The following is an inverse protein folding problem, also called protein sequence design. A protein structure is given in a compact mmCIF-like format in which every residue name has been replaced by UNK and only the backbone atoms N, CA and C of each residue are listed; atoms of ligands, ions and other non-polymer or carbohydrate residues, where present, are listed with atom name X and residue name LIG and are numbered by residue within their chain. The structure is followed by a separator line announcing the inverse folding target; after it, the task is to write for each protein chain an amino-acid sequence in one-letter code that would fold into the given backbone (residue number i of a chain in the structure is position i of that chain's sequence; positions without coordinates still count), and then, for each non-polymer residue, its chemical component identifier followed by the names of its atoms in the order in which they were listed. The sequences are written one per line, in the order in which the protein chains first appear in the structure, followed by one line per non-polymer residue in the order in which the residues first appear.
data_IF_210959527435
#
_entry.id   IF_210959527435
#
_cell.length_a   1.000
_cell.length_b   1.000
_cell.length_c   1.000
_cell.angle_alpha   90.00
_cell.angle_beta   90.00
_cell.angle_gamma   90.00
#
_symmetry.space_group_name_H-M   'P 1'
#
loop_
_entity.id
_entity.type
_entity.pdbx_description
1 polymer ?
#
# COMPACT_ATOMS: atom_id res chain seq x y z
N UNK A 1 -19.08 -15.66 -6.62
CA UNK A 1 -17.99 -15.52 -7.03
C UNK A 1 -16.83 -16.45 -6.89
N UNK A 2 -16.01 -17.23 -7.87
CA UNK A 2 -15.28 -18.58 -7.68
C UNK A 2 -14.11 -18.57 -7.22
N UNK A 3 -14.08 -19.11 -6.00
CA UNK A 3 -12.59 -18.58 -5.31
C UNK A 3 -11.28 -18.72 -6.04
N UNK A 4 -11.22 -20.05 -7.16
CA UNK A 4 -10.25 -19.64 -7.81
C UNK A 4 -10.30 -18.68 -8.95
N UNK A 5 -10.79 -18.23 -9.39
CA UNK A 5 -10.75 -16.41 -10.22
C UNK A 5 -10.65 -15.31 -9.46
N UNK A 6 -11.08 -15.08 -7.95
CA UNK A 6 -10.49 -14.71 -7.45
C UNK A 6 -8.78 -14.09 -7.24
N UNK A 7 -8.33 -15.51 -6.28
CA UNK A 7 -7.12 -15.22 -6.06
C UNK A 7 -6.35 -15.48 -7.32
N UNK A 8 -6.63 -16.20 -8.66
CA UNK A 8 -5.79 -15.51 -9.69
C UNK A 8 -6.15 -13.81 -10.08
N UNK A 9 -6.96 -12.96 -9.64
CA UNK A 9 -7.38 -12.08 -9.89
C UNK A 9 -6.90 -11.18 -8.91
N UNK A 10 -6.15 -11.60 -7.76
CA UNK A 10 -5.59 -11.15 -6.77
C UNK A 10 -3.76 -11.72 -6.56
N UNK A 11 -3.83 -12.41 -7.58
CA UNK A 11 -2.30 -13.09 -7.70
C UNK A 11 -0.97 -11.69 -7.92
N UNK A 12 -1.10 -10.78 -8.93
CA UNK A 12 -0.33 -9.69 -8.94
C UNK A 12 0.33 -9.00 -6.83
N UNK A 13 -1.18 -8.43 -6.46
CA UNK A 13 -0.49 -8.27 -5.24
C UNK A 13 -0.19 -9.29 -4.25
N UNK A 14 -0.74 -10.40 -4.57
CA UNK A 14 -0.56 -11.79 -3.13
C UNK A 14 0.84 -12.04 -3.26
N UNK A 15 1.37 -12.08 -4.76
CA UNK A 15 2.85 -12.24 -5.55
C UNK A 15 4.02 -10.93 -4.64
N UNK A 16 3.67 -9.86 -4.94
CA UNK A 16 4.33 -8.59 -4.07
C UNK A 16 4.09 -8.14 -2.82
N UNK A 17 2.63 -9.18 -1.87
CA UNK A 17 2.74 -9.13 -0.38
C UNK A 17 3.62 -10.11 0.27
N UNK A 18 4.27 -11.05 -0.53
CA UNK A 18 4.23 -12.52 0.01
C UNK A 18 6.13 -12.36 -0.29
N UNK A 19 6.43 -11.77 -1.87
CA UNK A 19 7.49 -12.26 -2.00
C UNK A 19 8.66 -10.91 -1.61
N UNK A 20 8.07 -9.44 -1.46
CA UNK A 20 8.99 -8.59 -1.17
C UNK A 20 9.55 -8.85 0.48
N UNK A 21 8.52 -9.30 1.27
CA UNK A 21 8.90 -9.44 2.87
C UNK A 21 9.81 -10.63 2.62
N UNK A 22 9.60 -11.60 2.11
CA UNK A 22 10.88 -12.85 1.99
C UNK A 22 12.11 -12.61 1.57
N UNK A 23 12.34 -11.43 0.66
CA UNK A 23 13.37 -10.87 -0.25
C UNK A 23 13.97 -10.20 0.71
N UNK A 24 13.18 -9.69 1.28
CA UNK A 24 13.73 -8.31 1.84
C UNK A 24 14.60 -9.04 3.49
N UNK A 25 13.77 -10.31 4.02
CA UNK A 25 14.53 -10.93 5.55
C UNK A 25 15.37 -11.69 4.79
N UNK A 26 15.83 -12.53 3.64
CA UNK A 26 16.95 -13.38 3.17
C UNK A 26 17.74 -12.30 2.99
N UNK A 27 17.24 -11.41 2.54
CA UNK A 27 18.79 -10.34 1.97
C UNK A 27 19.02 -9.87 3.06
N UNK A 28 18.65 -9.85 4.60
CA UNK A 28 19.33 -9.44 5.87
C UNK A 28 19.73 -10.62 6.72
N UNK A 29 19.27 -11.63 6.12
CA UNK A 29 19.90 -13.11 6.78
C UNK A 29 21.52 -13.43 6.04
N UNK A 30 21.55 -12.50 4.74
CA UNK A 30 22.90 -12.88 4.41
C UNK A 30 24.00 -11.89 4.63
N UNK A 31 23.87 -11.19 5.76
CA UNK A 31 24.69 -10.20 6.51
C UNK A 31 24.79 -8.35 5.85
N UNK A 32 25.53 -7.73 6.63
CA UNK A 32 25.38 -6.10 6.33
C UNK A 32 26.07 -6.23 5.02
N UNK A 33 27.63 -6.86 5.04
CA UNK A 33 28.46 -7.23 3.68
C UNK A 33 28.21 -6.45 2.19
N UNK A 34 27.11 -6.47 1.88
CA UNK A 34 26.29 -6.17 0.46
C UNK A 34 25.21 -5.12 0.29
N UNK A 35 25.27 -4.18 1.56
CA UNK A 35 23.74 -3.60 1.73
C UNK A 35 24.08 -2.46 1.13
N UNK A 36 25.74 -1.72 0.62
CA UNK A 36 26.08 -0.57 -0.02
C UNK A 36 26.16 -1.30 -1.62
N UNK A 37 26.07 -2.41 -2.24
CA UNK A 37 25.59 -2.47 -3.54
C UNK A 37 24.25 -3.15 -3.57
N UNK A 38 23.42 -3.18 -2.78
CA UNK A 38 21.95 -2.76 -3.13
C UNK A 38 21.24 -1.73 -2.71
N UNK A 39 22.13 -1.28 -1.95
CA UNK A 39 21.52 0.39 -2.01
C UNK A 39 21.00 1.64 -3.12
N UNK A 40 20.07 2.17 -2.95
CA UNK A 40 20.07 3.23 -4.15
C UNK A 40 21.62 4.21 -4.35
N UNK A 41 21.57 4.16 -6.06
CA UNK A 41 22.81 5.37 -6.03
C UNK A 41 22.31 5.59 -7.56
N UNK A 42 22.47 6.99 -7.68
CA UNK A 42 22.56 7.39 -8.71
C UNK A 42 23.23 6.97 -10.11
N UNK A 43 22.99 6.50 -11.42
CA UNK A 43 24.09 5.81 -12.07
C UNK A 43 23.91 4.33 -12.16
N UNK A 44 23.69 3.62 -11.04
CA UNK A 44 23.02 2.05 -10.90
C UNK A 44 21.47 1.19 -10.88
N UNK A 45 21.05 1.27 -12.27
CA UNK A 45 19.78 1.22 -12.43
C UNK A 45 19.09 0.48 -11.66
N UNK A 46 19.77 -0.74 -11.60
CA UNK A 46 18.85 -1.99 -10.64
C UNK A 46 18.86 -1.62 -9.48
N UNK A 47 19.65 -0.83 -8.50
CA UNK A 47 19.72 -0.03 -7.34
C UNK A 47 18.41 0.21 -6.56
N UNK A 48 17.19 0.81 -8.08
CA UNK A 48 15.78 1.34 -7.73
C UNK A 48 14.97 0.41 -7.24
N UNK A 49 15.33 -1.28 -7.47
CA UNK A 49 14.55 -2.46 -7.38
C UNK A 49 15.17 -3.03 -5.99
N UNK A 50 16.62 -2.98 -5.87
CA UNK A 50 17.17 -3.55 -4.69
C UNK A 50 17.72 -2.89 -3.52
N UNK A 51 17.25 -1.74 -3.42
CA UNK A 51 16.84 -0.70 -2.12
C UNK A 51 16.27 -1.22 -1.29
N UNK A 52 15.00 -1.74 -2.05
CA UNK A 52 13.73 -2.21 -1.01
C UNK A 52 14.16 -3.65 -0.05
N UNK A 53 15.11 -4.42 -0.83
CA UNK A 53 15.76 -5.07 0.06
C UNK A 53 16.84 -4.71 1.23
N UNK A 54 17.35 -3.43 0.89
CA UNK A 54 18.88 -2.83 1.97
C UNK A 54 18.29 -2.46 3.19
N UNK A 55 18.48 -3.10 4.03
CA UNK A 55 18.19 -2.49 5.57
C UNK A 55 19.32 -1.59 6.41
N UNK A 56 19.31 -0.69 7.07
CA UNK A 56 20.62 -0.32 7.71
C UNK A 56 20.47 -1.19 9.13
N UNK A 57 19.74 -1.64 9.73
CA UNK A 57 19.48 -2.27 10.94
C UNK A 57 18.26 -2.79 11.27
N UNK A 58 18.26 -4.11 11.96
CA UNK A 58 16.98 -5.20 12.36
C UNK A 58 15.89 -4.44 12.75
N UNK A 59 16.24 -3.25 13.32
CA UNK A 59 14.99 -2.28 13.77
C UNK A 59 13.99 -1.91 12.65
N UNK A 60 15.39 -0.98 11.55
CA UNK A 60 14.48 -0.48 10.53
C UNK A 60 13.51 -1.75 9.69
N UNK A 61 14.31 -2.55 9.89
CA UNK A 61 13.63 -3.89 8.67
C UNK A 61 12.51 -4.62 9.65
N UNK A 62 12.19 -4.77 10.67
CA UNK A 62 11.26 -5.41 11.73
C UNK A 62 10.14 -3.94 11.47
N UNK A 63 10.48 -2.57 11.31
CA UNK A 63 9.33 -1.68 11.29
C UNK A 63 8.59 -1.53 10.32
N UNK A 64 9.87 -1.35 9.13
CA UNK A 64 8.98 -1.26 7.80
C UNK A 64 8.01 -2.85 7.21
N UNK A 65 8.58 -3.90 7.83
CA UNK A 65 8.20 -5.34 7.56
C UNK A 65 6.57 -5.61 8.47
N UNK A 66 6.72 -5.25 9.47
CA UNK A 66 5.42 -4.92 10.30
C UNK A 66 4.12 -4.33 9.95
N UNK A 67 4.61 -2.68 9.52
CA UNK A 67 3.88 -1.79 8.70
C UNK A 67 3.59 -2.19 7.22
N UNK A 68 4.32 -2.73 6.74
CA UNK A 68 4.06 -3.39 5.22
C UNK A 68 3.33 -4.68 5.41
N UNK A 69 3.11 -5.80 6.52
CA UNK A 69 2.35 -6.72 6.68
C UNK A 69 0.98 -6.07 6.65
N UNK A 70 0.60 -5.38 7.78
CA UNK A 70 -0.37 -4.74 8.39
C UNK A 70 -0.98 -3.83 7.22
N UNK A 71 -0.53 -2.91 6.53
CA UNK A 71 -1.28 -2.41 5.42
C UNK A 71 -1.66 -3.37 4.25
N UNK A 72 -0.54 -4.02 4.18
CA UNK A 72 -0.92 -5.47 2.86
C UNK A 72 -2.16 -6.11 3.27
N UNK A 73 -2.21 -6.48 4.33
CA UNK A 73 -3.55 -6.90 4.63
C UNK A 73 -4.71 -5.92 4.45
N UNK A 74 -4.56 -5.36 4.77
CA UNK A 74 -5.58 -4.29 5.23
C UNK A 74 -6.16 -3.58 3.37
N UNK A 75 -5.38 -3.70 2.83
CA UNK A 75 -5.73 -3.65 1.49
C UNK A 75 -6.28 -4.67 0.62
N UNK A 76 -5.17 -6.33 1.34
CA UNK A 76 -6.37 -6.59 0.65
C UNK A 76 -7.97 -7.44 0.69
N UNK A 77 -8.06 -7.63 2.44
CA UNK A 77 -9.18 -7.06 2.94
C UNK A 77 -10.13 -6.22 1.80
N UNK A 78 -9.78 -5.12 1.98
CA UNK A 78 -10.46 -3.94 1.38
C UNK A 78 -10.30 -4.13 -0.21
N UNK A 79 -10.21 -4.80 -0.78
CA UNK A 79 -9.75 -5.34 -2.20
C UNK A 79 -10.73 -6.76 -2.35
N UNK A 80 -10.68 -7.30 -1.66
CA UNK A 80 -11.62 -8.52 -1.60
C UNK A 80 -13.16 -8.00 -1.76
N UNK A 81 -13.50 -7.15 -0.27
CA UNK A 81 -14.60 -6.63 -0.44
C UNK A 81 -15.20 -6.03 -1.43
N UNK A 82 -14.30 -4.90 -1.69
CA UNK A 82 -14.94 -4.22 -2.90
C UNK A 82 -15.12 -4.96 -4.08
N UNK A 83 -14.38 -5.80 -4.51
CA UNK A 83 -14.62 -6.69 -5.90
C UNK A 83 -15.68 -7.52 -5.31
N UNK A 84 -16.30 -8.15 -4.03
CA UNK A 84 -17.23 -8.75 -3.30
C UNK A 84 -18.87 -8.03 -3.62
N UNK A 85 -18.86 -6.86 -3.15
CA UNK A 85 -19.39 -5.42 -3.19
C UNK A 85 -19.98 -5.43 -4.92
N UNK A 86 -19.11 -4.77 -5.83
CA UNK A 86 -19.52 -4.71 -7.07
C UNK A 86 -19.49 -6.01 -7.80
N UNK A 87 -19.42 -7.39 -7.68
CA UNK A 87 -19.69 -8.42 -8.09
C UNK A 87 -18.48 -8.86 -8.98
N UNK A 88 -17.59 -7.85 -9.18
CA UNK A 88 -16.32 -8.12 -10.45
C UNK A 88 -14.99 -8.58 -10.00
N UNK A 89 -14.55 -9.33 -10.91
CA UNK A 89 -13.14 -10.13 -10.89
C UNK A 89 -12.41 -9.12 -11.82
N UNK A 90 -12.75 -8.31 -12.21
CA UNK A 90 -12.19 -7.02 -12.72
C UNK A 90 -12.07 -5.86 -11.84
N UNK A 91 -12.30 -5.96 -11.16
CA UNK A 91 -12.52 -4.88 -9.81
C UNK A 91 -10.92 -5.12 -8.89
N UNK A 92 -11.23 -6.54 -8.60
CA UNK A 92 -10.07 -7.42 -7.81
C UNK A 92 -8.56 -7.34 -8.60
N UNK A 93 -9.00 -7.74 -10.34
CA UNK A 93 -7.59 -7.29 -10.57
C UNK A 93 -6.51 -6.13 -10.99
N UNK A 94 -7.71 -4.78 -11.40
CA UNK A 94 -7.63 -3.58 -11.12
C UNK A 94 -6.99 -3.00 -9.91
N UNK A 95 -7.27 -3.05 -8.68
CA UNK A 95 -7.00 -3.01 -7.64
C UNK A 95 -5.54 -3.51 -6.92
N UNK A 96 -5.52 -5.42 -7.78
CA UNK A 96 -4.37 -5.55 -7.50
C UNK A 96 -3.49 -5.35 -8.16
N UNK A 97 -3.47 -5.14 -9.81
CA UNK A 97 -2.31 -4.13 -10.05
C UNK A 97 -1.98 -2.90 -9.28
N UNK A 98 -3.38 -1.95 -9.58
CA UNK A 98 -2.82 -0.73 -8.34
C UNK A 98 -2.12 -1.06 -7.23
N UNK A 99 -2.28 -2.03 -6.04
CA UNK A 99 -1.54 -1.99 -5.16
C UNK A 99 -0.41 -2.05 -5.43
N UNK A 100 0.11 -2.87 -6.33
CA UNK A 100 1.45 -2.92 -6.68
C UNK A 100 2.29 -1.55 -7.61
N UNK A 101 1.50 -1.20 -8.31
CA UNK A 101 1.65 0.06 -8.82
C UNK A 101 1.71 1.24 -8.02
N UNK A 102 1.16 1.54 -6.67
CA UNK A 102 1.28 2.10 -5.56
C UNK A 102 2.25 1.63 -4.93
N UNK A 103 2.77 0.18 -4.93
CA UNK A 103 4.33 0.14 -4.16
C UNK A 103 5.31 0.63 -4.93
N UNK A 104 5.50 0.67 -6.35
CA UNK A 104 6.61 0.66 -7.05
C UNK A 104 7.24 1.98 -7.57
N UNK A 105 5.50 2.60 -7.55
CA UNK A 105 5.74 3.98 -8.71
C UNK A 105 6.18 5.08 -7.35
N UNK A 106 5.31 5.38 -7.02
CA UNK A 106 6.06 6.60 -6.08
C UNK A 106 7.45 6.58 -5.56
N UNK A 107 7.81 5.06 -5.34
CA UNK A 107 9.39 4.67 -4.77
C UNK A 107 9.95 5.36 -5.66
N UNK A 108 9.86 4.83 -6.91
CA UNK A 108 10.69 4.98 -7.80
C UNK A 108 11.06 6.76 -8.09
N UNK A 109 9.79 7.45 -8.43
CA UNK A 109 9.76 8.63 -9.02
C UNK A 109 10.43 9.31 -7.43
N UNK A 110 10.01 8.85 -6.37
CA UNK A 110 10.58 9.65 -5.02
C UNK A 110 12.31 9.65 -4.98
N UNK A 111 12.90 8.28 -5.19
CA UNK A 111 13.81 8.04 -5.35
C UNK A 111 14.53 8.65 -6.60
N UNK A 112 14.36 8.61 -7.90
CA UNK A 112 15.26 9.33 -8.72
C UNK A 112 15.13 10.89 -8.30
N UNK A 113 14.32 11.57 -8.16
CA UNK A 113 14.74 12.64 -7.57
C UNK A 113 15.36 13.21 -6.27
N UNK A 114 15.07 12.37 -5.21
CA UNK A 114 16.44 12.47 -4.23
C UNK A 114 17.75 12.08 -4.92
N UNK A 115 17.85 11.05 -5.38
CA UNK A 115 19.39 10.65 -6.36
C UNK A 115 19.71 12.16 -6.89
N UNK A 116 18.79 12.81 -7.71
CA UNK A 116 18.95 13.74 -8.59
C UNK A 116 19.10 14.65 -7.38
N UNK A 117 18.75 15.04 -6.51
CA UNK A 117 19.38 15.84 -5.51
C UNK A 117 20.21 16.32 -4.55
N UNK A 118 21.05 14.76 -3.95
CA UNK A 118 21.77 14.47 -3.43
C UNK A 118 22.35 13.24 -4.07
N UNK A 119 23.11 13.70 -5.40
CA UNK A 119 24.10 12.49 -6.09
C UNK A 119 24.86 11.36 -5.03
N UNK A 120 25.49 12.15 -4.11
CA UNK A 120 26.33 11.50 -3.51
C UNK A 120 26.26 10.50 -2.08
N UNK A 121 24.51 10.78 -2.25
CA UNK A 121 23.77 10.33 -1.17
C UNK A 121 23.46 8.83 -1.62
N UNK A 122 23.59 7.82 -0.43
CA UNK A 122 23.04 5.88 -0.33
C UNK A 122 21.51 6.32 0.19
N UNK A 123 20.49 5.71 -0.23
CA UNK A 123 19.30 5.16 0.23
C UNK A 123 19.13 4.14 0.30
N UNK A 124 18.36 3.83 1.16
CA UNK A 124 18.39 2.37 2.20
C UNK A 124 16.65 2.38 1.82
N UNK A 125 16.07 1.35 2.08
CA UNK A 125 14.95 0.02 2.67
C UNK A 125 13.42 0.31 2.08
N UNK A 126 12.89 -0.13 2.57
CA UNK A 126 11.21 0.22 1.92
C UNK A 126 10.10 0.74 2.53
N UNK A 127 10.67 2.06 3.22
CA UNK A 127 9.73 2.85 3.88
C UNK A 127 9.25 3.30 3.01
N UNK A 128 9.15 3.67 1.54
CA UNK A 128 8.87 4.63 0.53
C UNK A 128 7.62 3.67 0.03
N UNK A 129 7.91 2.27 -0.13
CA UNK A 129 6.49 1.27 -0.25
C UNK A 129 5.52 1.61 0.88
N UNK A 130 6.05 0.92 1.79
CA UNK A 130 4.83 1.42 2.87
C UNK A 130 4.27 2.23 3.15
N UNK A 131 4.75 3.38 3.00
CA UNK A 131 4.13 4.85 3.32
C UNK A 131 2.99 4.62 2.11
N UNK A 132 3.43 4.24 0.60
CA UNK A 132 3.04 4.50 -0.02
C UNK A 132 1.54 3.64 -0.16
N UNK A 133 1.65 2.04 0.32
CA UNK A 133 0.85 1.46 0.67
C UNK A 133 -0.03 1.92 1.51
N UNK A 134 0.22 2.76 2.39
CA UNK A 134 -0.33 3.39 3.40
C UNK A 134 -1.44 4.39 2.66
N UNK A 135 -1.09 5.40 1.72
CA UNK A 135 -2.24 6.18 1.43
C UNK A 135 -2.92 5.42 0.40
N UNK A 136 -2.42 4.07 -0.49
CA UNK A 136 -3.27 3.45 -1.11
C UNK A 136 -4.68 2.67 0.04
N UNK A 137 -4.17 2.06 0.62
CA UNK A 137 -4.87 1.81 2.25
C UNK A 137 -6.31 2.40 2.24
N UNK A 138 -5.93 3.49 2.86
CA UNK A 138 -6.41 4.61 3.21
C UNK A 138 -7.91 4.99 2.67
N UNK A 139 -7.13 5.43 0.91
CA UNK A 139 -7.96 5.92 -0.20
C UNK A 139 -9.16 4.30 -0.27
N UNK A 140 -8.57 3.36 -0.26
CA UNK A 140 -9.39 2.26 -0.34
C UNK A 140 -10.15 1.90 0.32
N UNK A 141 -9.79 2.11 1.87
CA UNK A 141 -11.13 1.75 3.02
C UNK A 141 -11.96 2.80 3.35
N UNK A 142 -11.85 4.36 1.85
CA UNK A 142 -12.06 5.62 2.92
C UNK A 142 -13.70 4.89 1.27
N UNK A 143 -12.82 4.70 0.61
CA UNK A 143 -14.43 4.33 -0.38
C UNK A 143 -14.60 3.70 0.07
N UNK A 144 -14.60 2.34 0.14
CA UNK A 144 -15.73 0.93 0.88
C UNK A 144 -16.20 1.84 1.86
N UNK A 145 -15.59 2.82 2.82
CA UNK A 145 -16.65 2.77 3.83
C UNK A 145 -17.86 4.00 3.10
N UNK A 146 -17.25 4.58 2.06
CA UNK A 146 -18.93 5.66 1.71
C UNK A 146 -19.69 4.74 0.74
N UNK A 147 -18.96 3.48 0.05
CA UNK A 147 -20.03 3.28 -0.53
C UNK A 147 -20.88 1.95 0.17
N UNK A 148 -20.55 1.75 1.34
CA UNK A 148 -21.49 1.06 2.41
C UNK A 148 -22.17 1.86 3.00
N UNK A 149 -22.07 3.20 3.10
CA UNK A 149 -22.62 4.80 3.85
C UNK A 149 -23.71 4.59 2.96
N UNK A 150 -23.12 4.76 1.23
CA UNK A 150 -24.67 5.04 0.26
C UNK A 150 -25.36 3.38 -0.15
N UNK A 151 -24.92 2.38 0.53
CA UNK A 151 -25.66 0.84 0.09
C UNK A 151 -26.60 1.06 1.60
N UNK A 152 -26.00 1.59 2.19
CA UNK A 152 -27.09 1.73 3.51
C UNK A 152 -28.45 2.48 3.16
N UNK A 153 -27.96 3.81 2.93
CA UNK A 153 -28.97 4.53 2.74
C UNK A 153 -30.26 3.90 1.80
N UNK A 154 -29.27 3.89 0.62
CA UNK A 154 -30.18 3.23 -0.54
C UNK A 154 -31.17 1.98 -0.32
N UNK A 155 -31.25 1.54 1.21
CA UNK A 155 -31.28 0.32 1.87
C UNK A 155 -31.06 -1.09 0.57
N UNK A 156 -30.08 -1.50 -0.22
CA UNK A 156 -29.78 -2.49 -0.96
C UNK A 156 -28.96 -3.52 0.20
N UNK A 157 -28.82 -3.29 1.09
CA UNK A 157 -28.24 -4.01 1.50
C UNK A 157 -29.11 -5.10 2.54
N UNK A 158 -29.38 -6.44 2.83
CA UNK A 158 -30.15 -6.80 4.15
C UNK A 158 -28.84 -6.30 5.34
N UNK A 159 -30.26 -5.99 6.41
CA UNK A 159 -29.80 -5.36 8.19
C UNK A 159 -28.43 -6.60 8.68
N UNK A 160 -28.42 -7.69 8.30
CA UNK A 160 -27.30 -8.72 8.41
C UNK A 160 -25.91 -7.82 7.73
N UNK A 161 -25.77 -7.96 6.60
CA UNK A 161 -25.12 -8.18 6.15
C UNK A 161 -24.18 -6.50 6.01
N UNK A 162 -25.28 -5.49 5.98
CA UNK A 162 -24.73 -4.17 6.28
C UNK A 162 -24.29 -3.72 7.60
N UNK A 163 -24.20 -4.43 8.83
CA UNK A 163 -23.63 -4.60 10.17
C UNK A 163 -22.39 -4.88 10.00
N UNK A 164 -22.50 -5.56 9.58
CA UNK A 164 -21.51 -7.06 9.20
C UNK A 164 -20.00 -6.26 8.12
N UNK A 165 -21.01 -5.33 7.25
CA UNK A 165 -20.12 -4.53 5.94
C UNK A 165 -19.14 -3.48 6.56
N UNK A 166 -20.12 -2.62 7.52
CA UNK A 166 -20.04 -1.01 8.21
C UNK A 166 -18.74 -1.71 9.37
N UNK A 167 -19.19 -2.47 10.16
CA UNK A 167 -17.81 -3.15 11.12
C UNK A 167 -16.88 -3.41 10.60
N UNK A 168 -16.82 -3.78 9.82
CA UNK A 168 -15.27 -4.06 9.04
C UNK A 168 -14.41 -3.19 8.27
N UNK A 169 -15.63 -2.44 7.77
CA UNK A 169 -14.87 -0.83 7.09
C UNK A 169 -14.74 0.03 8.04
N UNK A 170 -15.67 0.50 9.50
CA UNK A 170 -14.98 0.84 10.50
C UNK A 170 -13.56 0.37 11.06
N UNK A 171 -13.72 -0.83 10.95
CA UNK A 171 -12.06 -1.41 11.61
C UNK A 171 -10.90 -0.94 10.73
N UNK A 172 -11.36 -1.40 9.37
CA UNK A 172 -10.12 -1.11 8.42
C UNK A 172 -9.81 0.55 8.64
N UNK A 173 -10.86 0.97 8.44
CA UNK A 173 -10.47 2.44 8.11
C UNK A 173 -9.67 3.08 9.71
N UNK A 174 -10.06 2.63 10.99
CA UNK A 174 -9.28 2.87 12.35
C UNK A 174 -7.93 2.66 11.90
N UNK A 175 -7.78 1.20 11.27
CA UNK A 175 -6.20 0.98 11.23
C UNK A 175 -5.03 2.22 10.46
N UNK A 176 -5.96 2.62 9.55
CA UNK A 176 -5.18 4.00 8.79
C UNK A 176 -5.43 5.23 9.56
N UNK A 177 -6.28 5.59 10.05
CA UNK A 177 -6.40 6.81 10.83
C UNK A 177 -6.15 6.69 12.47
N UNK A 178 -5.85 5.70 13.08
CA UNK A 178 -4.24 5.67 14.17
C UNK A 178 -3.42 6.03 13.85
N UNK A 179 -2.98 5.91 13.34
CA UNK A 179 -1.45 6.65 13.02
C UNK A 179 -1.54 7.74 12.59
N UNK A 180 -2.61 8.46 11.70
CA UNK A 180 -2.30 9.89 11.92
C UNK A 180 -2.89 10.90 12.98
N UNK A 181 -3.35 9.99 14.31
CA UNK A 181 -3.24 10.26 15.63
C UNK A 181 -1.89 10.83 16.04
N UNK A 182 -0.60 10.59 15.34
CA UNK A 182 0.68 10.30 15.76
C UNK A 182 1.31 12.05 15.26
N UNK A 183 0.39 12.54 13.77
CA UNK A 183 0.66 13.39 12.95
C UNK A 183 1.73 13.30 12.18
N UNK A 184 3.09 14.21 12.18
CA UNK A 184 4.16 14.18 11.74
C UNK A 184 5.54 12.92 11.95
N UNK A 185 5.00 12.72 13.23
CA UNK A 185 6.38 11.57 13.76
C UNK A 185 5.99 10.62 13.22
N UNK A 186 4.30 10.46 13.02
CA UNK A 186 4.19 8.98 12.14
C UNK A 186 5.27 9.08 10.61
N UNK A 187 5.37 9.83 10.36
CA UNK A 187 6.50 10.09 9.59
C UNK A 187 7.70 10.39 9.26
N UNK A 188 7.93 10.29 10.69
CA UNK A 188 8.94 10.16 11.31
C UNK A 188 9.82 11.57 11.86
N UNK A 189 8.98 12.40 11.84
CA UNK A 189 9.83 13.63 12.94
C UNK A 189 10.26 13.38 14.01
N UNK A 190 11.36 13.61 14.37
CA UNK A 190 11.89 13.82 15.43
C UNK A 190 13.14 12.06 15.42
N UNK A 191 12.45 11.74 14.07
CA UNK A 191 14.28 10.82 13.81
C UNK A 191 14.76 11.28 12.89
N UNK A 192 16.40 11.64 13.61
CA UNK A 192 17.34 12.72 12.60
C UNK A 192 17.98 11.43 11.43
N UNK A 193 17.00 10.30 10.74
CA UNK A 193 17.83 9.75 9.79
C UNK A 193 16.13 9.42 8.77
N UNK A 194 15.00 9.86 9.33
CA UNK A 194 13.73 9.69 8.91
C UNK A 194 13.78 10.91 7.67
N UNK A 195 13.34 9.99 6.61
CA UNK A 195 12.52 10.91 5.28
C UNK A 195 11.53 11.13 5.17
N UNK A 196 11.30 12.47 5.74
CA UNK A 196 9.94 12.78 6.04
C UNK A 196 8.93 12.97 5.13
N UNK A 197 9.42 13.84 4.35
CA UNK A 197 9.46 14.41 3.20
C UNK A 197 8.95 13.62 2.21
N UNK A 198 9.78 12.33 1.81
CA UNK A 198 9.53 11.24 1.10
C UNK A 198 8.34 10.35 1.64
N UNK A 199 7.92 10.39 2.93
CA UNK A 199 7.60 9.27 3.45
C UNK A 199 5.67 10.12 3.48
N UNK A 200 5.67 11.42 3.19
CA UNK A 200 4.32 12.28 2.95
C UNK A 200 4.54 11.97 1.86
N UNK A 201 5.28 12.19 0.66
CA UNK A 201 5.24 12.79 -0.65
C UNK A 201 4.51 11.02 -1.56
N UNK A 202 5.15 9.97 -0.70
CA UNK A 202 5.14 8.63 -0.93
C UNK A 202 3.50 8.61 -0.31
N UNK A 203 3.13 8.60 0.44
CA UNK A 203 1.45 8.42 1.26
C UNK A 203 0.47 9.38 -0.31
N UNK A 204 0.85 10.66 -0.33
CA UNK A 204 0.31 11.06 -1.37
C UNK A 204 -0.13 10.20 -2.47
N UNK A 205 1.28 9.85 -2.97
CA UNK A 205 1.00 8.89 -4.77
C UNK A 205 0.79 7.83 -4.24
N UNK A 206 0.89 7.14 -2.82
CA UNK A 206 -0.35 6.27 -2.60
C UNK A 206 -1.70 5.98 -2.76
N UNK A 207 -2.13 7.54 -2.17
CA UNK A 207 -3.50 8.02 -2.34
C UNK A 207 -4.03 8.43 -4.00
N UNK A 208 -2.76 9.02 -4.66
CA UNK A 208 -3.30 8.96 -5.95
C UNK A 208 -3.64 8.05 -6.50
N UNK A 209 -2.49 7.06 -6.82
CA UNK A 209 -2.94 5.81 -7.19
C UNK A 209 -3.72 4.73 -6.70
N UNK A 210 -4.52 5.11 -5.85
CA UNK A 210 -5.70 4.39 -5.15
C UNK A 210 -6.64 4.79 -5.79
N UNK A 211 -6.73 6.40 -6.02
CA UNK A 211 -7.82 7.00 -6.79
C UNK A 211 -8.34 6.69 -8.03
N UNK A 212 -7.30 6.71 -8.92
CA UNK A 212 -6.91 6.10 -10.38
C UNK A 212 -7.33 4.92 -10.54
N UNK A 213 -7.13 3.80 -9.51
CA UNK A 213 -7.20 2.64 -9.88
C UNK A 213 -8.82 1.88 -9.32
N UNK A 214 -9.58 3.01 -8.97
CA UNK A 214 -10.90 2.59 -8.68
C UNK A 214 -12.08 2.20 -9.53
N UNK A 215 -12.25 1.18 -9.76
CA UNK A 215 -13.54 0.85 -10.17
C UNK A 215 -14.56 2.05 -10.60
N UNK A 216 -14.88 2.66 -12.30
CA UNK A 216 -15.86 3.56 -12.30
C UNK A 216 -16.89 3.00 -12.01
N UNK A 217 -17.41 1.67 -12.27
CA UNK A 217 -18.77 1.42 -11.45
C UNK A 217 -19.13 1.71 -9.96
N UNK A 218 -18.27 1.96 -9.31
CA UNK A 218 -18.77 2.51 -7.97
C UNK A 218 -18.65 3.72 -8.06
N UNK A 219 -18.38 4.99 -8.97
CA UNK A 219 -18.68 6.11 -8.92
C UNK A 219 -19.98 6.24 -9.68
N UNK A 220 -20.16 5.85 -10.54
CA UNK A 220 -21.92 6.03 -11.50
C UNK A 220 -22.78 4.79 -11.20
N UNK A 221 -22.74 4.25 -10.12
CA UNK A 221 -24.30 3.66 -9.87
C UNK A 221 -25.06 4.80 -9.64
N UNK A 222 -25.70 5.89 -10.62
CA UNK A 222 -26.72 6.87 -10.67
C UNK A 222 -27.93 6.64 -11.99
N UNK A 223 -27.46 5.40 -12.73
CA UNK A 223 -28.56 5.60 -13.71
C UNK A 223 -29.20 4.16 -14.57
N UNK A 224 -29.34 3.00 -13.15
CA UNK A 224 -30.26 1.74 -13.26
C UNK A 224 -30.95 1.71 -12.36
N UNK A 225 -31.73 2.55 -11.24
CA UNK A 225 -32.75 2.36 -10.68
C UNK A 225 -33.90 3.81 -10.92
#
# INVERSE_FOLDING_TARGET
MKPASLLRSLSPMLAFLLLLPIASLASFSLGQGHLSSLAFRLGVPWSLASVLLAHVSFEHLYTNLQAFTIYGFAILFSTVFLAWLTGSLGAAWRLSWGCLTAGFLPHIVILLFQGWLHPQASFYGMSLVVFSLYGYGFTLTLYLSIFIFTAAFRRVLGGFSLLLASLLAGFLLLLFLIPLTQGFTFFGLGKPQANVAGHVAASLGGAITGSAFLPKKLISQESEY
#
